data_IF_251680273526
#
_entry.id   IF_251680273526
#
_cell.length_a   1.000
_cell.length_b   1.000
_cell.length_c   1.000
_cell.angle_alpha   90.00
_cell.angle_beta   90.00
_cell.angle_gamma   90.00
#
_symmetry.space_group_name_H-M   'P 1'
#
loop_
_entity.id
_entity.type
_entity.pdbx_description
1 polymer ?
#
# COMPACT_ATOMS: atom_id res chain seq x y z
N UNK A 1 3.56 5.99 -2.26
CA UNK A 1 2.24 7.23 -2.04
C UNK A 1 2.13 8.46 -2.70
N UNK A 2 2.91 9.66 -2.53
CA UNK A 2 2.73 10.17 -3.48
C UNK A 2 3.32 9.97 -5.00
N UNK A 3 4.15 9.65 -4.96
CA UNK A 3 4.18 9.39 -6.51
C UNK A 3 3.59 8.30 -7.50
N UNK A 4 3.11 7.71 -6.59
CA UNK A 4 1.87 6.85 -7.62
C UNK A 4 0.56 7.41 -7.63
N UNK A 5 0.19 8.45 -6.64
CA UNK A 5 -0.79 9.25 -6.58
C UNK A 5 -0.92 10.38 -7.99
N UNK A 6 0.38 10.56 -7.98
CA UNK A 6 0.92 11.72 -8.91
C UNK A 6 0.73 10.66 -10.48
N UNK A 7 1.71 9.91 -10.35
CA UNK A 7 1.11 9.50 -12.13
C UNK A 7 -0.04 8.90 -12.43
N UNK A 8 -0.78 8.31 -11.33
CA UNK A 8 -2.26 8.22 -11.93
C UNK A 8 -3.27 9.65 -11.99
N UNK A 9 -3.19 10.69 -11.69
CA UNK A 9 -3.27 12.15 -11.78
C UNK A 9 -2.54 12.08 -13.33
N UNK A 10 -1.34 12.49 -13.76
CA UNK A 10 -0.85 12.63 -15.09
C UNK A 10 -1.64 11.71 -15.88
N UNK A 11 -1.83 10.50 -15.56
CA UNK A 11 -2.72 9.40 -16.82
C UNK A 11 -4.26 9.99 -16.97
N UNK A 12 -4.85 11.65 -16.31
CA UNK A 12 -6.11 11.69 -16.02
C UNK A 12 -7.07 11.19 -15.09
N UNK A 13 -6.74 10.25 -14.49
CA UNK A 13 -7.50 10.32 -13.05
C UNK A 13 -7.78 11.19 -12.18
N UNK A 14 -8.96 11.24 -11.87
CA UNK A 14 -9.61 11.94 -10.32
C UNK A 14 -8.85 10.70 -9.45
N UNK A 15 -8.42 11.36 -8.30
CA UNK A 15 -7.82 10.36 -7.28
C UNK A 15 -8.09 11.20 -5.78
N UNK A 16 -8.44 10.27 -4.83
CA UNK A 16 -8.17 10.30 -3.52
C UNK A 16 -7.18 9.81 -2.52
N UNK A 17 -6.57 10.23 -2.00
CA UNK A 17 -5.47 10.32 -1.20
C UNK A 17 -5.59 9.77 0.05
N UNK A 18 -5.32 8.96 0.97
CA UNK A 18 -5.22 8.72 2.21
C UNK A 18 -4.45 9.11 3.00
N UNK A 19 -4.63 9.44 4.38
CA UNK A 19 -3.57 9.99 5.11
C UNK A 19 -3.72 9.22 6.62
N UNK A 20 -2.89 9.14 7.71
CA UNK A 20 -3.42 9.18 9.11
C UNK A 20 -3.27 10.56 10.15
N UNK A 21 -2.73 11.66 9.25
CA UNK A 21 -2.93 13.09 9.62
C UNK A 21 -4.11 14.17 8.47
N UNK A 22 -3.89 15.46 9.42
CA UNK A 22 -4.20 16.35 8.46
C UNK A 22 -3.70 16.95 7.39
N UNK A 23 -2.18 16.30 7.64
CA UNK A 23 -1.51 16.79 6.13
C UNK A 23 -1.91 16.48 4.99
N UNK A 24 -2.63 14.80 4.92
CA UNK A 24 -3.44 14.53 3.38
C UNK A 24 -4.09 15.49 3.26
N UNK A 25 -4.86 16.73 3.23
CA UNK A 25 -5.85 17.65 3.29
C UNK A 25 -4.91 18.75 2.67
N UNK A 26 -3.29 19.34 3.60
CA UNK A 26 -2.32 19.91 2.58
C UNK A 26 -1.89 19.47 1.56
N UNK A 27 -1.54 18.00 1.37
CA UNK A 27 -1.39 17.18 -0.07
C UNK A 27 -2.30 17.49 -0.92
N UNK A 28 -3.20 16.75 -0.87
CA UNK A 28 -4.53 16.88 -1.71
C UNK A 28 -4.45 18.30 -2.25
N UNK A 29 -4.18 19.40 -1.76
CA UNK A 29 -4.84 20.91 -1.81
C UNK A 29 -3.45 21.24 -2.91
N UNK A 30 -2.51 20.47 -2.41
CA UNK A 30 -1.41 21.20 -3.43
C UNK A 30 -1.21 20.45 -4.82
N UNK A 31 -2.17 19.08 -4.56
CA UNK A 31 -2.28 18.99 -6.32
C UNK A 31 -3.27 19.70 -7.15
N UNK A 32 -4.63 19.77 -6.28
CA UNK A 32 -5.21 20.91 -7.11
C UNK A 32 -4.67 22.06 -7.48
N UNK A 33 -3.60 22.72 -6.50
CA UNK A 33 -3.13 23.95 -7.09
C UNK A 33 -2.07 24.00 -8.43
N UNK A 34 -1.95 22.25 -8.02
CA UNK A 34 -1.29 22.02 -10.04
C UNK A 34 -2.36 21.73 -10.92
N UNK A 35 -3.00 21.95 -10.74
CA UNK A 35 -4.53 21.30 -11.70
C UNK A 35 -5.02 20.00 -11.76
N UNK A 36 -4.84 19.31 -10.65
CA UNK A 36 -5.21 18.27 -10.78
C UNK A 36 -6.47 17.75 -10.00
N UNK A 37 -7.17 16.79 -9.81
CA UNK A 37 -8.38 16.30 -9.33
C UNK A 37 -7.81 15.59 -8.59
N UNK A 38 -8.15 16.12 -7.09
CA UNK A 38 -7.29 15.52 -5.75
C UNK A 38 -8.06 15.67 -4.77
N UNK A 39 -8.49 14.93 -3.95
CA UNK A 39 -9.24 14.74 -2.52
C UNK A 39 -8.25 14.04 -1.47
N UNK A 40 -8.53 14.56 -0.15
CA UNK A 40 -8.04 14.17 0.83
C UNK A 40 -9.02 13.25 1.66
N UNK A 41 -8.83 12.20 2.14
CA UNK A 41 -9.33 11.82 3.18
C UNK A 41 -8.72 11.37 4.09
N UNK A 42 -9.11 11.63 5.89
CA UNK A 42 -7.97 11.14 6.52
C UNK A 42 -8.56 9.73 7.89
N UNK A 43 -8.10 8.68 7.58
CA UNK A 43 -8.22 7.39 7.86
C UNK A 43 -6.90 6.50 8.60
N UNK A 44 -6.88 5.92 9.75
CA UNK A 44 -5.88 4.82 10.56
C UNK A 44 -6.44 3.52 9.98
N UNK A 45 -5.66 2.62 9.15
CA UNK A 45 -6.40 1.72 8.62
C UNK A 45 -5.18 1.01 9.88
N UNK A 46 -4.87 1.20 10.77
CA UNK A 46 -4.90 0.22 12.19
C UNK A 46 -5.54 0.08 13.24
N UNK A 47 -7.25 0.56 12.73
CA UNK A 47 -8.61 0.75 13.24
C UNK A 47 -9.66 0.17 11.66
N UNK A 48 -10.06 -1.43 12.13
CA UNK A 48 -11.16 -1.96 11.32
C UNK A 48 -12.22 -0.92 10.99
N UNK A 49 -12.81 -0.34 11.89
CA UNK A 49 -13.72 0.72 11.59
C UNK A 49 -13.36 2.23 10.71
N UNK A 50 -12.14 2.42 11.31
CA UNK A 50 -11.56 3.65 10.04
C UNK A 50 -11.70 3.14 8.61
N UNK A 51 -10.89 1.38 8.07
CA UNK A 51 -10.70 0.69 7.33
C UNK A 51 -12.13 1.26 6.59
N UNK A 52 -13.49 0.69 7.43
CA UNK A 52 -14.48 0.64 6.43
C UNK A 52 -15.20 1.94 6.02
N UNK A 53 -14.63 3.10 7.40
CA UNK A 53 -15.39 4.40 6.65
C UNK A 53 -14.50 5.26 6.18
N UNK A 54 -13.31 5.38 6.43
CA UNK A 54 -11.92 5.69 5.23
C UNK A 54 -12.85 5.24 3.49
N UNK A 55 -12.79 4.16 3.40
CA UNK A 55 -13.01 3.15 2.05
C UNK A 55 -14.64 4.09 1.81
N UNK A 56 -15.58 4.28 2.47
CA UNK A 56 -16.51 4.39 2.06
C UNK A 56 -16.67 6.22 1.77
N UNK A 57 -15.81 7.34 2.38
CA UNK A 57 -15.37 8.11 2.43
C UNK A 57 -14.72 8.93 0.79
N UNK A 58 -13.84 7.72 0.67
CA UNK A 58 -13.15 7.68 -0.75
C UNK A 58 -14.42 7.49 -1.62
N UNK A 59 -14.99 6.88 -1.66
CA UNK A 59 -16.21 6.41 -2.70
C UNK A 59 -16.76 7.24 -3.26
N UNK A 60 -17.49 8.40 -1.87
CA UNK A 60 -18.22 9.52 -1.80
C UNK A 60 -17.79 10.51 -2.49
N UNK A 61 -16.22 11.00 -2.25
CA UNK A 61 -15.60 11.84 -2.74
C UNK A 61 -15.23 11.59 -4.06
N UNK A 62 -15.61 10.69 -4.84
CA UNK A 62 -15.35 10.04 -6.20
C UNK A 62 -17.02 10.02 -6.98
N UNK A 63 -18.21 10.10 -6.11
CA UNK A 63 -19.77 10.45 -6.55
C UNK A 63 -19.86 8.96 -7.19
N UNK A 64 -19.59 8.19 -6.02
CA UNK A 64 -20.08 6.80 -5.69
C UNK A 64 -19.23 5.91 -6.12
N UNK A 65 -18.77 5.77 -7.50
CA UNK A 65 -17.72 5.01 -8.05
C UNK A 65 -16.55 4.97 -8.04
N UNK A 66 -15.89 3.65 -8.49
CA UNK A 66 -14.48 3.29 -8.02
C UNK A 66 -13.98 2.40 -9.15
N UNK A 67 -13.26 3.10 -9.89
CA UNK A 67 -12.25 2.10 -11.03
C UNK A 67 -11.15 1.56 -10.54
N UNK A 68 -10.59 1.96 -9.67
CA UNK A 68 -8.66 2.03 -9.34
C UNK A 68 -8.65 2.03 -8.02
N UNK A 69 -8.17 1.06 -7.43
CA UNK A 69 -7.55 1.40 -6.09
C UNK A 69 -6.16 0.99 -5.79
N UNK A 70 -5.44 1.37 -5.13
CA UNK A 70 -3.67 1.14 -5.11
C UNK A 70 -3.68 1.01 -3.81
N UNK A 71 -3.65 0.02 -2.92
CA UNK A 71 -3.38 -0.68 -1.27
C UNK A 71 -1.73 -0.28 -1.32
N UNK A 72 -1.60 1.28 -1.29
CA UNK A 72 -0.32 1.30 -1.05
C UNK A 72 0.37 1.78 0.45
N UNK A 73 -0.50 1.61 1.67
CA UNK A 73 -0.41 2.07 3.04
C UNK A 73 0.56 0.83 3.82
N UNK A 74 1.47 1.10 4.55
CA UNK A 74 1.69 -0.12 5.43
C UNK A 74 2.68 0.45 6.54
N UNK A 75 3.02 -0.43 7.30
CA UNK A 75 4.03 -0.08 8.41
C UNK A 75 4.89 -1.21 8.60
N UNK A 76 6.23 -0.92 9.40
CA UNK A 76 7.77 -1.94 9.71
C UNK A 76 7.58 -1.53 11.22
N UNK A 77 7.97 -2.69 11.75
CA UNK A 77 8.70 -2.58 13.22
C UNK A 77 9.50 -4.22 13.03
N UNK A 78 10.59 -3.54 13.59
CA UNK A 78 12.08 -3.95 13.45
C UNK A 78 12.40 -4.90 15.12
N UNK A 79 12.52 -6.11 15.18
CA UNK A 79 13.06 -6.79 16.16
C UNK A 79 13.99 -8.20 15.53
N UNK A 80 14.67 -8.88 16.42
CA UNK A 80 14.87 -10.17 15.93
C UNK A 80 13.50 -11.03 16.37
N UNK A 81 13.46 -11.89 15.31
CA UNK A 81 12.22 -13.03 15.47
C UNK A 81 11.91 -13.60 16.86
N UNK A 82 13.22 -14.10 18.01
CA UNK A 82 13.10 -14.58 19.26
C UNK A 82 12.27 -13.53 20.22
N UNK A 83 12.18 -12.36 20.13
CA UNK A 83 12.47 -11.08 20.72
C UNK A 83 11.07 -10.08 20.27
N UNK A 84 10.22 -10.58 19.32
CA UNK A 84 9.61 -9.97 18.50
C UNK A 84 8.42 -9.93 19.17
N UNK A 85 7.66 -8.34 19.65
CA UNK A 85 6.62 -8.00 20.33
C UNK A 85 5.44 -8.41 19.52
N UNK A 86 4.63 -9.14 20.34
CA UNK A 86 3.35 -9.58 19.53
C UNK A 86 2.21 -8.71 19.59
N UNK A 87 2.29 -7.81 20.29
CA UNK A 87 1.63 -6.15 19.60
C UNK A 87 1.77 -5.63 18.35
N UNK A 88 3.41 -5.59 18.14
CA UNK A 88 3.52 -5.40 16.92
C UNK A 88 3.46 -6.23 15.80
N UNK A 89 3.63 -7.24 15.96
CA UNK A 89 3.28 -8.40 15.58
C UNK A 89 1.60 -8.22 14.38
N UNK A 90 0.66 -8.29 15.57
CA UNK A 90 -0.70 -7.94 15.24
C UNK A 90 -0.96 -6.61 14.73
N UNK A 91 -0.09 -5.61 15.13
CA UNK A 91 -0.47 -4.08 14.70
C UNK A 91 -0.32 -4.49 12.87
N UNK A 92 1.09 -4.84 12.46
CA UNK A 92 1.52 -4.93 11.28
C UNK A 92 0.95 -5.56 10.39
N UNK A 93 0.09 -7.08 11.00
CA UNK A 93 -0.62 -7.98 10.13
C UNK A 93 -1.97 -7.34 9.96
N UNK A 94 -2.66 -6.05 10.84
CA UNK A 94 -3.75 -5.80 11.10
C UNK A 94 -3.61 -4.54 9.90
N UNK A 95 -2.48 -3.90 9.47
CA UNK A 95 -2.61 -2.30 8.83
C UNK A 95 -1.84 -3.20 7.59
N UNK A 96 -0.91 -4.14 7.25
CA UNK A 96 -0.51 -4.44 6.06
C UNK A 96 -1.22 -6.05 5.00
N UNK A 97 -2.10 -6.64 5.89
CA UNK A 97 -2.70 -7.37 5.42
C UNK A 97 -4.07 -7.42 5.33
N UNK A 98 -4.24 -7.60 6.44
CA UNK A 98 -6.23 -7.56 7.05
C UNK A 98 -6.72 -6.03 6.22
N UNK A 99 -6.19 -5.34 6.02
CA UNK A 99 -6.48 -3.79 6.15
C UNK A 99 -6.82 -3.75 4.07
N UNK A 100 -5.56 -4.63 4.25
CA UNK A 100 -5.75 -4.73 2.54
C UNK A 100 -6.68 -5.70 1.99
N UNK A 101 -7.33 -6.76 2.85
CA UNK A 101 -8.20 -7.67 2.24
C UNK A 101 -9.19 -6.91 2.47
N UNK A 102 -9.76 -6.11 3.26
CA UNK A 102 -11.29 -5.61 3.20
C UNK A 102 -11.18 -4.37 2.57
N UNK A 103 -10.16 -3.54 2.20
CA UNK A 103 -10.02 -3.39 0.95
C UNK A 103 -10.31 -3.27 -0.48
N UNK A 104 -9.49 -4.38 -0.37
CA UNK A 104 -9.90 -5.49 -1.54
C UNK A 104 -11.50 -5.70 -1.69
N UNK A 105 -12.06 -6.10 -0.49
CA UNK A 105 -13.51 -6.90 -0.30
C UNK A 105 -14.28 -5.47 -0.86
N UNK A 106 -14.34 -4.19 -0.15
CA UNK A 106 -14.89 -3.65 -0.86
C UNK A 106 -15.11 -2.61 -1.91
N UNK A 107 -13.83 -3.00 -2.51
CA UNK A 107 -13.45 -2.10 -4.11
C UNK A 107 -14.16 -3.62 -4.83
N UNK A 108 -13.99 -4.75 -5.05
CA UNK A 108 -14.58 -5.32 -5.19
C UNK A 108 -16.61 -5.61 -5.29
N UNK A 109 -16.94 -5.45 -4.23
CA UNK A 109 -18.25 -5.06 -4.08
C UNK A 109 -19.07 -3.80 -5.29
N UNK A 110 -18.15 -3.14 -5.88
CA UNK A 110 -18.38 -1.65 -6.74
C UNK A 110 -18.45 -2.84 -7.98
N UNK A 111 -16.62 -2.82 -7.89
CA UNK A 111 -16.58 -2.82 -9.47
C UNK A 111 -17.00 -4.33 -10.15
N UNK A 112 -17.05 -5.62 -9.04
CA UNK A 112 -17.76 -6.72 -9.69
C UNK A 112 -19.29 -6.26 -10.03
N UNK A 113 -20.27 -5.34 -9.74
CA UNK A 113 -21.25 -4.78 -10.07
C UNK A 113 -21.27 -4.23 -11.36
N UNK A 114 -20.61 -3.65 -11.63
CA UNK A 114 -20.01 -2.90 -13.28
C UNK A 114 -19.37 -3.61 -14.00
N UNK A 115 -18.84 -5.03 -13.47
CA UNK A 115 -17.89 -5.78 -14.33
C UNK A 115 -16.72 -4.89 -14.93
N UNK A 116 -15.83 -4.09 -14.35
CA UNK A 116 -14.93 -3.07 -14.44
C UNK A 116 -13.89 -2.85 -13.19
N UNK A 117 -12.76 -3.31 -12.85
CA UNK A 117 -12.23 -2.59 -12.10
C UNK A 117 -10.51 -3.00 -11.98
N UNK A 118 -9.65 -2.56 -10.93
CA UNK A 118 -8.05 -2.39 -10.77
C UNK A 118 -7.70 -2.55 -9.63
N UNK A 119 -7.79 -3.36 -9.04
CA UNK A 119 -6.92 -3.70 -7.83
C UNK A 119 -5.36 -3.34 -8.28
N UNK A 120 -4.29 -2.83 -7.44
CA UNK A 120 -3.04 -2.71 -7.09
C UNK A 120 -2.75 -2.80 -5.65
N UNK A 121 -2.26 -3.67 -5.55
CA UNK A 121 -1.48 -4.23 -3.92
C UNK A 121 0.09 -3.93 -4.01
N UNK A 122 0.32 -3.56 -3.02
CA UNK A 122 1.90 -3.24 -2.85
C UNK A 122 2.58 -4.15 -1.91
N UNK A 123 3.09 -5.54 -2.62
CA UNK A 123 4.01 -6.41 -2.18
C UNK A 123 5.51 -5.68 -1.38
N UNK A 124 6.42 -6.78 -1.94
CA UNK A 124 7.76 -6.98 -1.24
C UNK A 124 8.76 -7.58 -2.02
N UNK A 125 9.89 -7.42 -2.52
CA UNK A 125 11.06 -8.36 -2.63
C UNK A 125 11.09 -9.50 -1.36
N UNK A 126 10.66 -9.22 0.02
CA UNK A 126 10.51 -10.12 0.87
C UNK A 126 9.49 -11.15 1.11
N UNK A 127 8.69 -11.04 0.24
CA UNK A 127 7.49 -11.71 -0.01
C UNK A 127 7.88 -13.31 -0.42
N UNK A 128 9.26 -13.11 -1.04
CA UNK A 128 9.63 -14.20 -1.58
C UNK A 128 11.41 -14.60 -0.82
N UNK A 129 12.11 -13.63 -0.60
CA UNK A 129 13.50 -13.75 -0.12
C UNK A 129 13.67 -13.86 1.59
N UNK A 130 12.42 -13.33 1.78
CA UNK A 130 12.42 -12.88 3.82
C UNK A 130 13.13 -11.98 3.90
N UNK A 131 13.17 -11.55 4.86
CA UNK A 131 14.23 -10.25 5.66
C UNK A 131 14.23 -10.57 7.11
N UNK A 132 15.70 -9.61 7.21
CA UNK A 132 16.30 -10.19 8.87
C UNK A 132 15.81 -8.76 9.71
N UNK A 133 15.06 -9.15 11.00
CA UNK A 133 14.26 -8.63 12.12
C UNK A 133 13.16 -7.54 11.30
N UNK A 134 12.13 -8.13 10.47
CA UNK A 134 11.07 -7.87 9.88
C UNK A 134 10.34 -9.27 9.71
N UNK A 135 9.73 -9.77 10.76
CA UNK A 135 9.08 -11.33 10.52
C UNK A 135 7.67 -11.34 10.24
N UNK A 136 7.17 -9.56 11.25
CA UNK A 136 5.84 -9.57 10.75
C UNK A 136 5.08 -9.31 9.24
N UNK A 137 6.30 -8.29 9.09
CA UNK A 137 6.09 -7.16 7.88
C UNK A 137 6.57 -8.41 6.32
N UNK A 138 7.16 -9.27 7.20
CA UNK A 138 7.71 -10.47 5.77
C UNK A 138 6.24 -11.39 5.60
N UNK A 139 5.49 -11.70 6.74
CA UNK A 139 4.80 -12.78 6.85
C UNK A 139 3.62 -12.00 6.09
N UNK A 140 3.15 -10.67 6.47
CA UNK A 140 2.11 -9.91 5.62
C UNK A 140 2.14 -9.59 4.10
N UNK A 141 3.12 -9.10 3.63
CA UNK A 141 3.78 -8.87 2.30
C UNK A 141 3.87 -10.17 1.58
N UNK A 142 4.13 -11.51 1.73
CA UNK A 142 3.87 -12.62 1.55
C UNK A 142 2.28 -12.95 1.53
N UNK A 143 2.08 -12.86 2.38
CA UNK A 143 0.40 -13.31 2.56
C UNK A 143 -0.69 -12.53 1.60
N UNK A 144 0.11 -10.52 1.68
CA UNK A 144 -0.74 -10.12 0.39
C UNK A 144 -0.18 -10.53 -1.16
N UNK A 145 0.81 -10.85 -1.49
CA UNK A 145 1.03 -11.61 -2.64
C UNK A 145 0.33 -12.81 -2.86
N UNK A 146 -0.18 -13.67 -1.77
CA UNK A 146 -0.78 -15.00 -2.34
C UNK A 146 -2.59 -14.34 -2.48
N UNK A 147 -2.64 -13.53 -1.76
CA UNK A 147 -4.01 -12.76 -1.91
C UNK A 147 -4.21 -12.12 -3.00
N UNK A 148 -3.42 -11.68 -3.57
CA UNK A 148 -3.32 -10.89 -4.68
C UNK A 148 -3.86 -12.29 -5.81
N UNK A 149 -3.28 -12.81 -6.17
CA UNK A 149 -3.25 -14.18 -6.81
C UNK A 149 -4.56 -14.74 -6.69
N UNK A 150 -5.39 -15.49 -5.06
CA UNK A 150 -6.18 -15.73 -5.48
C UNK A 150 -7.57 -14.75 -5.94
N UNK A 151 -7.38 -13.56 -5.40
CA UNK A 151 -8.45 -12.52 -5.80
C UNK A 151 -8.65 -12.47 -7.33
N UNK A 152 -7.14 -12.46 -7.98
CA UNK A 152 -7.30 -12.30 -9.31
C UNK A 152 -7.79 -13.70 -9.92
N UNK A 153 -7.57 -14.90 -9.81
CA UNK A 153 -8.50 -16.40 -10.00
C UNK A 153 -10.05 -15.93 -10.10
N UNK A 154 -10.37 -15.57 -9.21
CA UNK A 154 -11.58 -15.39 -8.44
C UNK A 154 -12.80 -14.12 -9.40
N UNK A 155 -11.76 -13.23 -9.90
CA UNK A 155 -12.54 -12.11 -10.43
C UNK A 155 -12.38 -12.07 -11.59
N UNK A 156 -11.13 -12.37 -12.27
CA UNK A 156 -10.37 -11.94 -13.46
C UNK A 156 -11.86 -12.33 -15.01
N UNK A 157 -12.17 -13.29 -14.90
CA UNK A 157 -13.56 -13.58 -15.65
C UNK A 157 -14.63 -12.56 -15.40
N UNK A 158 -15.04 -11.95 -14.23
CA UNK A 158 -16.19 -10.86 -13.86
C UNK A 158 -15.24 -9.34 -13.98
N UNK A 159 -14.33 -9.12 -15.03
CA UNK A 159 -13.91 -7.96 -15.34
C UNK A 159 -12.93 -6.96 -14.54
N UNK A 160 -12.87 -7.93 -13.56
CA UNK A 160 -12.07 -7.38 -12.33
C UNK A 160 -9.99 -7.79 -12.23
N UNK A 161 -9.80 -6.91 -12.57
CA UNK A 161 -7.99 -7.42 -12.66
C UNK A 161 -7.12 -7.05 -10.99
N UNK A 162 -6.58 -7.87 -10.28
CA UNK A 162 -5.82 -7.97 -9.25
C UNK A 162 -4.67 -8.21 -9.74
N UNK A 163 -3.33 -7.05 -8.81
CA UNK A 163 -2.17 -7.54 -9.43
C UNK A 163 -1.48 -6.59 -8.50
N UNK A 164 -0.39 -7.10 -7.71
CA UNK A 164 0.96 -6.64 -7.13
C UNK A 164 2.07 -5.77 -7.74
N UNK A 165 2.38 -4.89 -7.40
CA UNK A 165 3.61 -4.79 -7.51
C UNK A 165 4.90 -5.12 -6.28
N UNK A 166 6.00 -5.43 -6.28
CA UNK A 166 6.66 -6.01 -5.60
C UNK A 166 7.93 -4.96 -5.41
N UNK A 167 8.21 -4.03 -4.76
CA UNK A 167 9.16 -3.21 -5.07
C UNK A 167 10.41 -3.79 -4.34
N UNK A 168 11.66 -3.72 -4.63
CA UNK A 168 12.81 -3.71 -4.03
C UNK A 168 13.67 -2.69 -3.31
N UNK A 169 14.40 -2.14 -2.73
CA UNK A 169 14.77 -1.12 -1.82
C UNK A 169 14.75 -0.30 -2.69
N UNK A 170 14.15 1.07 -2.14
CA UNK A 170 14.64 2.30 -2.49
C UNK A 170 14.71 3.22 -2.04
N UNK A 171 15.23 4.57 -2.59
CA UNK A 171 15.30 5.61 -1.85
C UNK A 171 14.83 6.47 -1.05
N UNK A 172 13.50 6.27 -0.50
CA UNK A 172 13.03 7.02 0.21
C UNK A 172 12.91 7.26 1.71
N UNK A 173 11.75 8.12 2.07
CA UNK A 173 11.99 8.51 3.79
C UNK A 173 12.40 7.42 4.45
N UNK A 174 10.97 6.39 4.51
CA UNK A 174 11.04 5.29 4.77
C UNK A 174 12.31 4.21 4.86
N UNK A 175 13.18 4.74 4.26
CA UNK A 175 14.86 3.54 4.23
C UNK A 175 16.20 4.74 4.21
N UNK A 176 15.84 5.99 4.80
CA UNK A 176 16.82 7.00 5.10
C UNK A 176 17.73 6.40 6.54
N UNK A 177 17.27 6.07 7.29
CA UNK A 177 18.48 5.59 8.23
C UNK A 177 19.53 4.37 7.39
N UNK A 178 18.49 3.71 6.07
CA UNK A 178 19.33 2.36 5.57
C UNK A 178 20.57 3.13 4.33
N UNK A 179 20.13 4.48 4.11
CA UNK A 179 20.76 5.55 3.19
C UNK A 179 22.64 5.92 3.79
N UNK A 180 22.13 6.06 4.94
CA UNK A 180 23.52 6.22 5.29
C UNK A 180 24.40 5.22 4.68
N UNK A 181 25.92 5.86 4.37
CA UNK A 181 26.82 5.07 4.09
C UNK A 181 27.77 4.31 5.24
N UNK A 182 27.85 5.11 6.18
CA UNK A 182 28.16 4.66 7.55
C UNK A 182 27.80 3.56 8.09
N UNK A 183 26.03 3.47 7.98
CA UNK A 183 25.18 2.31 8.18
C UNK A 183 25.87 1.14 7.88
N UNK A 184 26.15 -0.01 8.67
CA UNK A 184 26.62 -1.54 7.99
C UNK A 184 26.15 -2.06 7.07
N UNK A 185 25.07 -1.58 7.12
CA UNK A 185 23.43 -2.67 6.18
C UNK A 185 23.37 -1.77 4.86
N UNK A 186 24.37 -0.35 4.74
CA UNK A 186 24.08 0.21 3.50
C UNK A 186 24.74 -0.61 2.15
N UNK A 187 26.29 -0.99 2.46
CA UNK A 187 26.88 -1.64 1.84
C UNK A 187 26.33 -2.98 1.14
N UNK A 188 25.79 -3.78 2.71
CA UNK A 188 25.62 -5.27 2.48
C UNK A 188 24.27 -5.29 1.45
N UNK A 189 23.06 -4.21 1.12
CA UNK A 189 22.08 -4.14 0.63
C UNK A 189 22.43 -3.62 -0.63
N UNK A 190 22.94 -3.00 -1.09
CA UNK A 190 23.72 -2.12 -2.24
C UNK A 190 24.30 -3.52 -3.18
N UNK A 191 25.39 -4.23 -2.72
CA UNK A 191 25.39 -5.03 -2.95
C UNK A 191 25.06 -6.57 -3.52
N UNK A 192 23.37 -6.34 -3.13
CA UNK A 192 22.24 -7.74 -3.29
C UNK A 192 21.88 -6.64 -4.56
N UNK A 193 21.76 -5.45 -4.95
CA UNK A 193 21.02 -5.22 -5.73
C UNK A 193 21.65 -5.05 -6.88
N UNK A 194 21.21 -6.01 -8.28
CA UNK A 194 22.30 -5.99 -9.60
C UNK A 194 22.29 -4.81 -10.48
N UNK A 195 21.94 -4.02 -9.94
CA UNK A 195 21.82 -2.31 -10.78
C UNK A 195 22.90 -1.67 -10.04
N UNK A 196 23.62 -2.46 -8.77
CA UNK A 196 24.17 -1.74 -7.15
C UNK A 196 24.02 -0.19 -7.06
N UNK A 197 22.62 0.30 -7.34
CA UNK A 197 22.45 1.29 -6.48
C UNK A 197 20.97 1.17 -6.15
N UNK A 198 20.77 1.90 -5.31
CA UNK A 198 19.11 2.26 -4.79
C UNK A 198 18.10 2.50 -5.47
#
# INVERSE_FOLDING_TARGET
GYGMAEGLMEAGCEVVIVGTSDKVYDVAKGFCDRGFKCHGVKADFSKREQVYQGFNDCVAALGGDLDIIVNAHGIQRRHSAEVFPIEEWDEVLNVNLNSVFILCQEAAKIMLKKGYGKIINIASMVSWFGGQTVPAYTAAKGGVTQLTKELSNDWIARGVNVNAIAPGYMATEMNSALLDPENPRYQQITERIPANRW
#
